data_IF_925814930421
#
_entry.id   IF_925814930421
#
_cell.length_a   1.000
_cell.length_b   1.000
_cell.length_c   1.000
_cell.angle_alpha   90.00
_cell.angle_beta   90.00
_cell.angle_gamma   90.00
#
_symmetry.space_group_name_H-M   'P 1'
#
loop_
_entity.id
_entity.type
_entity.pdbx_description
1 polymer ?
#
# COMPACT_ATOMS: atom_id res chain seq x y z
N UNK A 1 48.14 -1.22 -4.70
CA UNK A 1 47.55 -0.63 -6.48
C UNK A 1 46.01 -0.07 -6.67
N UNK A 2 45.19 0.31 -5.70
CA UNK A 2 43.87 0.99 -5.75
C UNK A 2 44.16 2.03 -5.73
N UNK A 3 45.08 2.78 -4.73
CA UNK A 3 45.43 4.43 -4.78
C UNK A 3 46.08 4.93 -6.44
N UNK A 4 46.67 4.77 -6.95
CA UNK A 4 46.97 4.98 -8.37
C UNK A 4 46.07 5.00 -9.24
N UNK A 5 45.25 3.94 -9.28
CA UNK A 5 44.24 3.59 -10.09
C UNK A 5 43.23 4.99 -9.77
N UNK A 6 42.73 5.26 -8.62
CA UNK A 6 42.25 6.38 -8.07
C UNK A 6 42.77 8.05 -9.02
N UNK A 7 43.79 7.15 -8.37
CA UNK A 7 44.50 9.16 -8.90
C UNK A 7 44.77 9.36 -10.16
N UNK A 8 44.50 8.03 -11.28
CA UNK A 8 44.97 8.26 -12.45
C UNK A 8 43.40 8.69 -13.21
N UNK A 9 42.14 7.65 -12.46
CA UNK A 9 40.94 7.98 -12.80
C UNK A 9 40.62 9.68 -12.65
N UNK A 10 40.80 10.01 -11.56
CA UNK A 10 40.78 11.90 -11.24
C UNK A 10 41.68 12.22 -11.98
N UNK A 11 42.46 12.13 -12.48
CA UNK A 11 43.53 12.94 -13.30
C UNK A 11 43.05 12.83 -14.80
N UNK A 12 42.42 11.57 -15.21
CA UNK A 12 41.96 11.05 -16.63
C UNK A 12 40.75 12.27 -16.87
N UNK A 13 39.73 12.16 -15.94
CA UNK A 13 38.63 13.16 -15.79
C UNK A 13 38.66 14.54 -15.57
N UNK A 14 39.82 14.67 -14.68
CA UNK A 14 40.25 16.54 -14.60
C UNK A 14 40.39 16.77 -16.10
N UNK A 15 41.07 16.45 -16.96
CA UNK A 15 42.07 16.60 -18.00
C UNK A 15 41.25 16.00 -19.61
N UNK A 16 40.87 14.94 -19.69
CA UNK A 16 40.33 14.20 -20.42
C UNK A 16 38.96 15.15 -20.93
N UNK A 17 38.18 14.87 -20.17
CA UNK A 17 36.31 15.52 -20.30
C UNK A 17 36.28 16.75 -20.51
N UNK A 18 37.35 17.81 -19.84
CA UNK A 18 37.70 19.54 -20.25
C UNK A 18 38.16 19.59 -21.37
N UNK A 19 39.14 18.87 -21.93
CA UNK A 19 39.83 18.86 -23.13
C UNK A 19 39.03 18.74 -24.53
N UNK A 20 38.36 17.22 -24.11
CA UNK A 20 37.18 16.68 -25.06
C UNK A 20 36.27 18.07 -25.40
N UNK A 21 35.44 18.37 -24.46
CA UNK A 21 34.69 20.28 -24.34
C UNK A 21 35.51 20.62 -25.28
N UNK A 22 36.71 21.26 -24.46
CA UNK A 22 37.24 22.06 -25.45
C UNK A 22 37.80 21.84 -26.83
N UNK A 23 38.32 20.79 -26.88
CA UNK A 23 38.62 20.59 -28.73
C UNK A 23 37.38 20.07 -29.51
N UNK A 24 35.97 19.59 -28.69
CA UNK A 24 34.98 20.17 -29.40
C UNK A 24 33.79 21.29 -29.47
N UNK A 25 34.60 22.40 -28.96
CA UNK A 25 33.99 23.80 -28.82
C UNK A 25 35.44 24.21 -30.10
N UNK A 26 36.18 23.91 -30.40
CA UNK A 26 37.26 24.46 -31.30
C UNK A 26 37.02 23.75 -32.82
N UNK A 27 36.64 22.66 -32.69
CA UNK A 27 36.39 21.48 -34.07
C UNK A 27 34.90 22.28 -34.18
N UNK A 28 34.15 22.99 -33.65
CA UNK A 28 32.97 23.23 -34.41
C UNK A 28 31.85 22.52 -33.69
N UNK A 29 32.05 21.29 -33.35
CA UNK A 29 31.24 20.38 -32.81
C UNK A 29 30.05 20.31 -32.14
N UNK A 30 30.24 21.39 -30.99
CA UNK A 30 29.77 21.63 -29.89
C UNK A 30 29.81 23.42 -30.03
N UNK A 31 28.57 23.71 -30.84
CA UNK A 31 28.82 25.13 -31.03
C UNK A 31 27.91 25.75 -29.47
N UNK A 32 28.40 27.13 -30.02
CA UNK A 32 27.62 27.61 -28.63
C UNK A 32 26.07 27.40 -28.51
N UNK A 33 25.67 27.10 -29.42
CA UNK A 33 23.83 27.09 -29.32
C UNK A 33 23.65 25.94 -28.64
N UNK A 34 24.64 24.82 -28.85
CA UNK A 34 24.53 23.52 -27.91
C UNK A 34 24.83 23.88 -26.38
N UNK A 35 25.83 24.48 -26.11
CA UNK A 35 26.24 24.85 -24.87
C UNK A 35 24.71 25.76 -24.55
N UNK A 36 24.57 26.71 -24.87
CA UNK A 36 23.09 27.59 -24.31
C UNK A 36 22.01 26.37 -24.16
N UNK A 37 21.72 25.85 -24.75
CA UNK A 37 20.80 24.68 -25.16
C UNK A 37 20.96 23.52 -23.28
N UNK A 38 22.19 23.51 -23.74
CA UNK A 38 22.93 22.55 -21.99
C UNK A 38 22.23 23.12 -21.10
N UNK A 39 22.78 24.57 -21.17
CA UNK A 39 22.39 25.80 -19.49
C UNK A 39 21.23 26.06 -19.54
N UNK A 40 20.22 25.99 -20.17
CA UNK A 40 19.20 26.79 -20.22
C UNK A 40 17.95 24.83 -19.72
N UNK A 41 19.07 23.99 -19.91
CA UNK A 41 17.97 22.66 -19.32
C UNK A 41 18.80 22.54 -17.84
N UNK A 42 19.96 22.91 -17.98
CA UNK A 42 20.58 22.87 -16.14
C UNK A 42 19.53 23.81 -15.88
N UNK A 43 19.41 24.70 -15.87
CA UNK A 43 18.49 25.90 -15.33
C UNK A 43 16.91 25.51 -15.19
N UNK A 44 16.50 24.82 -15.88
CA UNK A 44 15.01 24.75 -15.85
C UNK A 44 15.17 23.38 -14.64
N UNK A 45 16.17 22.02 -15.06
CA UNK A 45 15.53 21.06 -14.24
C UNK A 45 16.02 20.91 -13.01
N UNK A 46 17.62 21.82 -12.49
CA UNK A 46 18.17 21.79 -11.20
C UNK A 46 17.85 23.27 -10.12
N UNK A 47 16.88 24.24 -10.94
CA UNK A 47 16.95 25.40 -10.31
C UNK A 47 15.08 25.93 -10.34
N UNK A 48 14.69 25.70 -11.89
CA UNK A 48 13.38 25.96 -11.77
C UNK A 48 12.33 24.99 -11.50
N UNK A 49 12.65 23.54 -11.57
CA UNK A 49 11.45 22.47 -11.38
C UNK A 49 11.30 22.63 -10.14
N UNK A 50 12.99 22.94 -9.09
CA UNK A 50 12.66 22.04 -7.45
C UNK A 50 12.15 23.36 -6.76
N UNK A 51 12.25 24.60 -7.90
CA UNK A 51 11.64 25.84 -7.01
C UNK A 51 10.07 25.56 -7.54
N UNK A 52 9.64 25.66 -8.62
CA UNK A 52 8.25 24.63 -8.31
C UNK A 52 7.55 24.10 -8.07
N UNK A 53 8.42 22.75 -7.62
CA UNK A 53 8.11 22.23 -6.40
C UNK A 53 7.69 22.79 -5.20
N UNK A 54 8.84 23.81 -4.56
CA UNK A 54 8.71 24.06 -3.58
C UNK A 54 7.67 25.02 -3.14
N UNK A 55 7.09 25.45 -4.33
CA UNK A 55 5.91 26.57 -3.89
C UNK A 55 4.73 25.99 -4.28
N UNK A 56 4.91 24.81 -5.23
CA UNK A 56 3.51 24.12 -5.21
C UNK A 56 3.39 22.97 -4.49
N UNK A 57 2.19 23.25 -3.78
CA UNK A 57 1.48 21.99 -2.95
C UNK A 57 0.49 21.12 -3.71
N UNK A 58 -0.06 21.90 -4.95
CA UNK A 58 -0.57 21.05 -5.69
C UNK A 58 0.12 19.80 -6.65
N UNK A 59 1.59 20.47 -7.28
CA UNK A 59 2.70 19.65 -7.40
C UNK A 59 2.93 18.34 -6.44
N UNK A 60 3.21 18.59 -5.40
CA UNK A 60 3.90 18.24 -4.26
C UNK A 60 2.80 16.67 -4.21
N UNK A 61 1.47 17.14 -3.86
CA UNK A 61 0.78 16.11 -3.65
C UNK A 61 0.36 15.18 -4.91
N UNK A 62 0.49 15.92 -6.33
CA UNK A 62 0.52 15.11 -7.76
C UNK A 62 1.59 14.63 -7.87
N UNK A 63 2.50 14.30 -7.48
CA UNK A 63 3.70 13.92 -7.54
C UNK A 63 3.90 12.40 -6.27
N UNK A 64 3.15 12.51 -5.22
CA UNK A 64 3.29 11.98 -4.09
C UNK A 64 1.88 10.83 -4.10
N UNK A 65 1.03 11.33 -4.84
CA UNK A 65 0.08 10.22 -4.92
C UNK A 65 -0.10 9.66 -6.27
N UNK A 66 -0.07 10.34 -7.42
CA UNK A 66 0.16 9.92 -8.55
C UNK A 66 -1.55 9.51 -9.27
N UNK A 67 -2.42 10.12 -8.81
CA UNK A 67 -3.85 10.01 -8.71
C UNK A 67 -4.04 9.90 -10.51
N UNK A 68 -3.48 10.30 -11.09
CA UNK A 68 -4.03 10.45 -12.64
C UNK A 68 -3.10 9.41 -13.34
N UNK A 69 -2.35 8.60 -12.52
CA UNK A 69 -1.83 7.01 -13.57
C UNK A 69 -2.99 6.02 -13.07
N UNK A 70 -3.73 5.77 -13.69
CA UNK A 70 -4.80 4.84 -13.41
C UNK A 70 -3.85 3.69 -14.52
N UNK A 71 -3.69 2.21 -13.79
CA UNK A 71 -3.44 1.24 -14.62
C UNK A 71 -4.06 0.17 -14.02
N UNK A 72 -4.38 -0.89 -14.84
CA UNK A 72 -4.53 -0.77 -16.29
C UNK A 72 -5.58 0.29 -16.22
N UNK A 73 -5.65 0.64 -17.95
CA UNK A 73 -6.55 1.69 -18.10
C UNK A 73 -8.21 0.99 -19.11
N UNK A 74 -8.84 2.02 -18.18
CA UNK A 74 -10.18 1.71 -18.67
C UNK A 74 -10.85 0.30 -17.92
N UNK A 75 -10.58 0.29 -16.65
CA UNK A 75 -10.53 -1.39 -15.69
C UNK A 75 -12.02 -0.63 -14.91
N UNK A 76 -13.03 -1.59 -15.66
CA UNK A 76 -14.02 -1.28 -15.28
C UNK A 76 -14.31 -1.99 -13.29
N UNK A 77 -14.47 -1.34 -12.35
CA UNK A 77 -14.02 -0.85 -11.32
C UNK A 77 -15.26 -1.60 -10.66
N UNK A 78 -16.49 -1.59 -11.03
CA UNK A 78 -17.69 -1.88 -10.51
C UNK A 78 -17.76 -3.61 -10.95
N UNK A 79 -17.26 -4.02 -12.04
CA UNK A 79 -16.99 -5.61 -11.70
C UNK A 79 -16.01 -6.50 -11.47
N UNK A 80 -15.43 -6.22 -10.65
CA UNK A 80 -14.00 -7.19 -10.19
C UNK A 80 -13.98 -8.53 -10.74
N UNK A 81 -15.03 -9.29 -11.20
CA UNK A 81 -15.03 -10.64 -11.88
C UNK A 81 -13.98 -10.60 -13.37
N UNK A 82 -13.70 -9.29 -13.89
CA UNK A 82 -13.63 -8.69 -15.22
C UNK A 82 -12.34 -8.97 -14.60
N UNK A 83 -11.34 -9.07 -13.64
CA UNK A 83 -9.87 -9.00 -13.49
C UNK A 83 -9.48 -10.64 -12.52
N UNK A 84 -10.58 -11.29 -12.64
CA UNK A 84 -10.50 -12.70 -12.16
C UNK A 84 -10.78 -12.50 -10.30
N UNK A 85 -11.33 -11.42 -9.74
CA UNK A 85 -11.74 -11.31 -8.38
C UNK A 85 -13.45 -11.69 -8.55
N UNK A 86 -13.92 -13.64 -8.67
CA UNK A 86 -14.76 -13.55 -8.51
C UNK A 86 -15.67 -13.59 -7.36
N UNK A 87 -16.95 -13.55 -6.68
CA UNK A 87 -17.42 -13.49 -5.59
C UNK A 87 -17.00 -12.53 -4.64
N UNK A 88 -17.07 -11.39 -5.08
CA UNK A 88 -16.23 -9.57 -4.66
C UNK A 88 -17.28 -8.88 -5.45
N UNK A 89 -18.04 -7.77 -4.20
CA UNK A 89 -19.03 -6.84 -4.43
C UNK A 89 -17.97 -5.37 -5.06
N UNK A 90 -18.43 -4.49 -5.44
CA UNK A 90 -18.00 -3.35 -5.37
C UNK A 90 -19.57 -2.36 -4.43
N UNK A 91 -19.31 -1.49 -3.64
CA UNK A 91 -20.24 -0.49 -3.13
C UNK A 91 -19.35 1.16 -2.65
N UNK A 92 -19.64 2.28 -1.93
CA UNK A 92 -19.08 2.90 -2.08
C UNK A 92 -19.39 3.32 -0.31
N UNK A 93 -18.54 4.16 0.81
CA UNK A 93 -18.64 4.79 1.52
C UNK A 93 -18.34 6.32 1.45
N UNK A 94 -19.25 6.87 2.35
CA UNK A 94 -19.54 8.74 2.48
C UNK A 94 -18.59 9.18 3.82
N UNK A 95 -17.16 9.07 3.13
CA UNK A 95 -16.39 10.26 4.14
C UNK A 95 -16.82 11.50 4.59
N UNK A 96 -17.65 11.56 5.87
CA UNK A 96 -17.42 12.94 6.20
C UNK A 96 -15.73 13.64 6.33
N UNK A 97 -16.40 15.17 5.57
CA UNK A 97 -14.74 15.83 5.91
C UNK A 97 -15.34 17.25 6.19
N UNK A 98 -15.10 17.86 7.64
CA UNK A 98 -14.97 19.18 7.72
C UNK A 98 -14.36 19.76 6.76
N UNK A 99 -13.81 19.84 5.71
CA UNK A 99 -12.99 20.51 4.51
C UNK A 99 -13.93 21.08 3.86
N UNK A 100 -15.13 20.15 3.17
CA UNK A 100 -15.76 20.47 1.93
C UNK A 100 -17.34 20.14 1.89
N UNK A 101 -18.05 20.75 1.48
CA UNK A 101 -19.73 20.56 1.90
C UNK A 101 -20.16 19.02 2.40
N UNK A 102 -21.84 19.84 3.01
CA UNK A 102 -22.77 19.09 3.48
C UNK A 102 -22.95 17.18 2.69
N UNK A 103 -22.48 17.17 2.15
CA UNK A 103 -22.14 15.74 1.02
C UNK A 103 -21.08 14.63 1.52
N UNK A 104 -20.10 15.19 1.69
CA UNK A 104 -18.85 13.95 2.33
C UNK A 104 -18.22 13.73 1.00
N UNK A 105 -17.28 12.69 0.69
CA UNK A 105 -16.53 12.20 0.00
C UNK A 105 -17.03 11.01 -0.19
N UNK A 106 -17.45 10.36 -1.42
CA UNK A 106 -17.47 8.70 -1.37
C UNK A 106 -16.25 8.27 -2.37
N UNK A 107 -16.14 7.10 -1.63
CA UNK A 107 -14.75 6.02 -1.87
C UNK A 107 -15.59 4.69 -2.51
N UNK A 108 -14.52 4.32 -3.55
CA UNK A 108 -15.25 2.83 -3.70
C UNK A 108 -14.33 1.79 -2.94
N UNK A 109 -15.33 0.87 -2.91
CA UNK A 109 -14.54 -0.44 -1.84
C UNK A 109 -14.98 -1.76 -2.48
N UNK A 110 -14.25 -2.57 -2.25
CA UNK A 110 -14.17 -3.71 -2.70
C UNK A 110 -14.25 -4.68 -1.40
N UNK A 111 -15.31 -5.93 -1.58
CA UNK A 111 -15.16 -7.11 -0.24
C UNK A 111 -15.13 -8.40 -1.16
N UNK A 112 -13.93 -8.83 -1.09
CA UNK A 112 -13.77 -10.10 -1.52
C UNK A 112 -13.83 -11.16 -0.55
N UNK A 113 -14.94 -12.46 -0.73
CA UNK A 113 -14.98 -13.24 -0.04
C UNK A 113 -14.23 -14.27 0.02
N UNK A 114 -13.93 -14.87 1.56
CA UNK A 114 -13.21 -15.94 1.58
C UNK A 114 -13.60 -17.25 0.76
N UNK A 115 -11.91 -18.19 0.42
CA UNK A 115 -12.82 -19.15 -0.22
C UNK A 115 -13.42 -20.33 -0.07
N UNK A 116 -13.27 -20.83 1.63
CA UNK A 116 -14.29 -21.38 2.04
C UNK A 116 -16.06 -20.90 1.88
N UNK A 117 -15.94 -19.70 1.69
CA UNK A 117 -17.28 -19.52 2.25
C UNK A 117 -18.08 -19.45 0.39
N UNK A 118 -17.20 -18.75 -0.51
CA UNK A 118 -17.09 -19.32 -1.94
C UNK A 118 -17.50 -20.57 -2.54
N UNK A 119 -16.85 -21.72 -1.83
CA UNK A 119 -16.86 -23.07 -2.31
C UNK A 119 -18.37 -23.71 -1.65
N UNK A 120 -18.88 -22.86 -0.49
CA UNK A 120 -20.14 -23.12 0.08
C UNK A 120 -21.57 -23.03 -0.98
N UNK A 121 -21.33 -21.63 -1.24
CA UNK A 121 -21.95 -21.10 -1.83
C UNK A 121 -22.27 -20.61 -3.29
N UNK A 122 -21.13 -21.34 -4.11
CA UNK A 122 -20.82 -20.61 -5.51
C UNK A 122 -22.04 -21.06 -6.24
N UNK A 123 -22.74 -21.95 -5.77
CA UNK A 123 -24.42 -22.02 -7.32
C UNK A 123 -25.01 -20.62 -6.61
N UNK A 124 -25.52 -20.48 -5.50
CA UNK A 124 -26.28 -19.24 -5.14
C UNK A 124 -25.44 -17.86 -5.61
N UNK A 125 -23.99 -18.02 -5.62
CA UNK A 125 -23.28 -16.54 -6.19
C UNK A 125 -22.95 -16.87 -7.70
N UNK A 126 -23.57 -17.75 -8.62
CA UNK A 126 -23.25 -17.78 -10.04
C UNK A 126 -21.93 -18.37 -10.43
N UNK A 127 -21.19 -18.59 -9.91
CA UNK A 127 -19.59 -18.41 -9.88
C UNK A 127 -18.37 -19.59 -9.44
N UNK A 128 -19.60 -21.06 -10.12
CA UNK A 128 -18.75 -22.30 -10.35
C UNK A 128 -17.76 -22.44 -11.14
N UNK A 129 -17.99 -22.33 -12.49
CA UNK A 129 -17.37 -22.00 -13.31
C UNK A 129 -15.73 -21.90 -13.08
N UNK A 130 -15.52 -19.90 -12.55
CA UNK A 130 -14.79 -19.34 -11.90
C UNK A 130 -13.97 -20.34 -10.85
N UNK A 131 -14.51 -20.78 -10.04
CA UNK A 131 -14.34 -21.33 -8.88
C UNK A 131 -13.46 -22.50 -9.57
N UNK A 132 -13.94 -23.34 -9.92
CA UNK A 132 -13.51 -24.80 -10.38
C UNK A 132 -12.30 -24.60 -11.35
N UNK A 133 -12.24 -23.47 -12.22
CA UNK A 133 -11.07 -23.06 -12.91
C UNK A 133 -10.13 -22.63 -12.31
N UNK A 134 -10.35 -22.46 -10.87
CA UNK A 134 -8.69 -21.58 -9.86
C UNK A 134 -8.40 -23.04 -9.12
N UNK A 135 -7.21 -23.63 -9.57
CA UNK A 135 -6.41 -24.78 -9.23
C UNK A 135 -5.19 -23.74 -8.45
N UNK A 136 -6.06 -24.20 -6.71
CA UNK A 136 -5.10 -24.18 -5.68
C UNK A 136 -5.37 -25.12 -4.72
N UNK A 137 -4.14 -25.81 -4.13
CA UNK A 137 -4.07 -26.44 -2.99
C UNK A 137 -4.88 -26.01 -2.07
N UNK A 138 -6.68 -27.03 -2.41
CA UNK A 138 -7.19 -27.31 -0.80
C UNK A 138 -6.89 -27.55 -0.02
N UNK A 139 -5.89 -27.40 0.85
CA UNK A 139 -5.38 -27.98 2.34
C UNK A 139 -6.80 -27.20 2.94
N UNK A 140 -7.65 -28.04 2.95
CA UNK A 140 -9.28 -28.06 3.82
C UNK A 140 -8.86 -27.30 5.64
N UNK A 141 -8.67 -26.37 5.58
CA UNK A 141 -9.11 -26.21 7.11
C UNK A 141 -9.77 -26.31 7.98
N UNK A 142 -10.41 -26.68 9.32
CA UNK A 142 -11.22 -26.85 9.67
C UNK A 142 -11.64 -25.87 10.98
N UNK A 143 -11.44 -24.50 10.69
CA UNK A 143 -11.38 -23.69 11.70
C UNK A 143 -12.87 -23.24 11.90
N UNK A 144 -12.85 -22.38 13.45
CA UNK A 144 -13.96 -22.49 13.88
C UNK A 144 -14.95 -21.73 13.02
N UNK A 145 -14.05 -21.23 11.76
CA UNK A 145 -15.28 -20.42 10.90
C UNK A 145 -16.03 -21.51 9.75
N UNK A 146 -15.12 -22.64 9.55
CA UNK A 146 -15.65 -23.42 8.83
C UNK A 146 -16.36 -24.46 9.20
N UNK A 147 -16.82 -24.25 9.88
CA UNK A 147 -17.35 -25.41 11.41
C UNK A 147 -18.78 -24.30 11.44
N UNK A 148 -19.21 -23.11 11.44
CA UNK A 148 -19.77 -22.34 11.74
C UNK A 148 -20.23 -22.21 10.14
N UNK A 149 -19.69 -22.02 9.47
CA UNK A 149 -20.17 -22.03 7.85
C UNK A 149 -20.95 -23.45 7.43
N UNK A 150 -20.71 -24.29 7.99
CA UNK A 150 -21.57 -25.48 7.91
C UNK A 150 -22.41 -25.77 8.55
N UNK A 151 -22.64 -25.35 9.75
CA UNK A 151 -23.62 -25.21 10.18
C UNK A 151 -24.97 -24.45 9.85
N UNK A 152 -24.32 -23.05 9.41
CA UNK A 152 -25.17 -22.18 9.32
C UNK A 152 -25.39 -21.92 7.48
N UNK A 153 -24.93 -22.77 7.29
CA UNK A 153 -25.28 -22.88 5.77
C UNK A 153 -26.50 -23.12 5.33
N UNK A 154 -26.97 -24.31 5.72
CA UNK A 154 -28.48 -24.50 4.79
C UNK A 154 -29.44 -23.37 5.16
N UNK A 155 -29.58 -22.65 6.32
CA UNK A 155 -30.15 -21.63 6.58
C UNK A 155 -29.73 -20.32 6.09
N UNK A 156 -28.65 -20.38 5.67
CA UNK A 156 -28.44 -18.69 4.89
C UNK A 156 -28.58 -19.36 3.68
N UNK A 157 -28.50 -20.53 2.83
CA UNK A 157 -29.19 -20.54 1.58
C UNK A 157 -30.75 -20.67 1.40
N UNK A 158 -31.22 -20.76 2.38
CA UNK A 158 -32.77 -20.75 2.41
C UNK A 158 -33.10 -18.96 2.58
N UNK A 159 -32.62 -18.52 3.29
CA UNK A 159 -32.42 -16.93 3.27
C UNK A 159 -31.87 -16.13 1.70
N UNK A 160 -31.18 -16.60 1.09
CA UNK A 160 -30.79 -16.50 0.05
C UNK A 160 -30.53 -17.32 -0.88
N UNK A 161 -31.25 -17.76 -1.71
CA UNK A 161 -31.95 -18.85 -3.25
C UNK A 161 -30.89 -18.50 -4.04
N UNK A 162 -30.65 -16.86 -4.26
CA UNK A 162 -29.51 -16.60 -5.45
C UNK A 162 -29.24 -14.92 -4.87
N UNK A 163 -28.40 -15.00 -5.44
CA UNK A 163 -27.10 -13.43 -4.95
C UNK A 163 -27.70 -12.73 -6.25
N UNK A 164 -28.24 -11.44 -5.77
CA UNK A 164 -28.59 -10.64 -6.97
C UNK A 164 -28.37 -8.97 -6.49
N UNK A 165 -28.34 -7.98 -7.78
CA UNK A 165 -27.55 -6.88 -6.93
C UNK A 165 -28.76 -6.32 -6.03
N UNK A 166 -29.68 -6.64 -5.75
CA UNK A 166 -30.58 -5.85 -4.57
C UNK A 166 -30.73 -6.41 -3.03
N UNK A 167 -29.78 -8.08 -3.33
CA UNK A 167 -29.62 -8.82 -2.21
C UNK A 167 -28.30 -8.76 -1.42
N UNK A 168 -27.59 -8.59 -2.61
CA UNK A 168 -25.76 -8.64 -2.61
C UNK A 168 -24.87 -7.82 -1.12
N UNK A 169 -25.61 -6.99 -0.64
CA UNK A 169 -25.27 -6.36 0.24
C UNK A 169 -25.17 -7.25 1.73
N UNK A 170 -26.66 -7.89 1.91
CA UNK A 170 -27.64 -8.64 2.76
C UNK A 170 -26.38 -9.52 3.05
N UNK A 171 -26.25 -10.35 1.84
CA UNK A 171 -25.83 -11.97 2.24
C UNK A 171 -24.11 -11.43 2.10
N UNK A 172 -23.14 -10.52 1.58
CA UNK A 172 -21.83 -10.13 2.37
C UNK A 172 -21.75 -9.85 3.45
N UNK A 173 -22.75 -9.25 4.32
CA UNK A 173 -22.84 -8.39 6.08
C UNK A 173 -22.68 -9.88 6.34
N UNK A 174 -24.01 -10.60 6.04
CA UNK A 174 -23.97 -12.23 6.61
C UNK A 174 -23.32 -13.12 7.00
N UNK A 175 -22.33 -12.92 6.00
CA UNK A 175 -20.94 -13.75 5.80
C UNK A 175 -20.30 -13.52 6.73
N UNK A 176 -20.12 -11.84 6.54
CA UNK A 176 -19.12 -10.95 7.37
C UNK A 176 -19.42 -10.83 8.62
N UNK A 177 -20.38 -10.96 9.12
CA UNK A 177 -20.67 -11.53 10.66
C UNK A 177 -20.80 -12.46 11.30
N UNK A 178 -20.12 -13.69 10.53
CA UNK A 178 -20.41 -15.07 10.88
C UNK A 178 -18.74 -15.46 11.81
N UNK A 179 -19.17 -15.67 12.78
CA UNK A 179 -18.48 -16.17 14.23
C UNK A 179 -17.17 -16.52 13.35
N UNK A 180 -15.80 -16.28 14.17
CA UNK A 180 -14.75 -17.32 13.27
C UNK A 180 -14.14 -16.38 12.59
N UNK A 181 -14.54 -15.84 11.54
CA UNK A 181 -13.31 -15.31 10.26
C UNK A 181 -12.97 -14.51 10.42
N UNK A 182 -11.79 -14.08 9.92
CA UNK A 182 -10.71 -13.04 9.76
C UNK A 182 -10.99 -11.78 8.79
N UNK A 183 -10.90 -10.45 9.04
CA UNK A 183 -11.22 -9.46 8.00
C UNK A 183 -9.43 -9.27 7.90
N UNK A 184 -9.09 -8.80 6.41
CA UNK A 184 -7.79 -7.80 6.13
C UNK A 184 -8.50 -6.75 5.23
N UNK A 185 -8.17 -5.34 6.05
CA UNK A 185 -8.21 -4.41 5.05
C UNK A 185 -7.21 -4.29 4.40
N UNK A 186 -6.62 -3.84 3.48
CA UNK A 186 -5.93 -3.67 2.66
C UNK A 186 -5.48 -2.26 1.84
N UNK A 187 -4.60 -1.97 2.33
CA UNK A 187 -3.98 -0.30 2.22
C UNK A 187 -2.98 -0.25 1.30
N UNK A 188 -3.77 0.35 -0.05
CA UNK A 188 -2.87 0.29 -0.85
C UNK A 188 -1.63 1.46 -1.20
N UNK A 189 -0.41 1.18 -2.09
CA UNK A 189 0.62 2.07 -2.37
C UNK A 189 -0.22 3.03 -3.46
N UNK A 190 1.31 4.24 -3.34
CA UNK A 190 0.77 5.10 -4.72
C UNK A 190 0.67 4.41 -5.91
N UNK A 191 -0.14 5.41 -6.68
CA UNK A 191 -0.55 5.02 -8.02
C UNK A 191 -1.92 3.63 -8.29
N UNK A 192 -1.95 3.88 -9.46
CA UNK A 192 -2.88 2.50 -10.13
C UNK A 192 -4.27 2.74 -8.88
N UNK A 193 -4.80 1.67 -9.34
CA UNK A 193 -6.33 1.19 -8.69
C UNK A 193 -6.62 0.30 -7.99
N UNK A 194 -7.17 -0.03 -6.60
CA UNK A 194 -7.77 -0.95 -6.67
C UNK A 194 -7.43 -2.61 -7.05
N UNK A 195 -7.80 -2.09 -8.36
CA UNK A 195 -7.80 -3.51 -9.57
C UNK A 195 -6.13 -3.74 -9.85
N UNK A 196 -5.21 -3.02 -9.61
CA UNK A 196 -3.89 -3.08 -10.07
C UNK A 196 -3.43 -4.55 -9.97
N UNK A 197 -2.62 -4.98 -11.19
CA UNK A 197 -2.69 -6.59 -11.27
C UNK A 197 -2.18 -7.40 -9.84
N UNK A 198 -0.94 -6.65 -9.43
CA UNK A 198 -0.31 -7.47 -8.06
C UNK A 198 -1.19 -7.38 -7.11
N UNK A 199 -1.76 -6.10 -6.83
CA UNK A 199 -2.94 -6.16 -5.59
C UNK A 199 -3.74 -6.78 -5.88
N UNK A 200 -4.76 -7.56 -7.13
CA UNK A 200 -5.60 -8.42 -7.21
C UNK A 200 -4.78 -10.27 -6.76
N UNK A 201 -3.32 -10.46 -6.81
CA UNK A 201 -2.79 -11.33 -6.46
C UNK A 201 -2.64 -11.34 -5.09
N UNK A 202 -2.57 -10.09 -4.11
CA UNK A 202 -2.23 -10.08 -2.80
C UNK A 202 -3.69 -10.86 -2.13
N UNK A 203 -5.23 -10.00 -2.64
CA UNK A 203 -5.99 -10.36 -2.25
C UNK A 203 -6.52 -11.95 -2.53
N UNK A 204 -6.29 -12.37 -3.74
CA UNK A 204 -6.28 -14.05 -4.25
C UNK A 204 -5.89 -14.88 -2.57
N UNK A 205 -4.60 -14.47 -2.63
CA UNK A 205 -3.83 -15.04 -1.95
C UNK A 205 -4.43 -14.82 -0.61
N UNK A 206 -4.45 -13.84 0.14
CA UNK A 206 -5.57 -13.38 1.23
C UNK A 206 -7.14 -14.47 1.23
N UNK A 207 -7.73 -14.14 0.22
CA UNK A 207 -8.74 -14.98 0.06
C UNK A 207 -8.54 -16.77 0.31
N UNK A 208 -7.56 -17.20 0.09
CA UNK A 208 -6.94 -18.56 0.12
C UNK A 208 -6.95 -19.00 1.37
N UNK A 209 -6.19 -18.23 2.03
CA UNK A 209 -6.15 -17.99 3.53
C UNK A 209 -7.42 -17.92 4.19
N UNK A 210 -8.20 -17.86 3.42
CA UNK A 210 -9.93 -18.17 4.23
C UNK A 210 -9.67 -16.29 4.89
N UNK A 211 -9.71 -15.81 4.56
CA UNK A 211 -9.70 -14.28 5.00
C UNK A 211 -10.77 -13.85 3.71
N UNK A 212 -11.74 -13.01 4.48
CA UNK A 212 -12.74 -11.37 4.33
C UNK A 212 -11.61 -10.41 3.82
N UNK A 213 -11.48 -9.96 2.49
CA UNK A 213 -10.42 -8.87 2.15
C UNK A 213 -11.31 -7.46 1.59
N UNK A 214 -11.39 -6.35 2.20
CA UNK A 214 -11.75 -5.31 2.02
C UNK A 214 -10.31 -4.56 1.59
N UNK A 215 -10.81 -4.44 0.39
CA UNK A 215 -9.70 -2.92 -0.95
C UNK A 215 -10.46 -1.38 -0.95
N UNK A 216 -10.12 -0.85 -0.95
CA UNK A 216 -10.92 0.88 -1.36
C UNK A 216 -9.51 1.50 -2.16
N UNK A 217 -10.16 2.76 -3.09
CA UNK A 217 -9.39 3.34 -3.32
C UNK A 217 -9.27 4.48 -2.32
N UNK A 218 -8.52 5.64 -2.03
CA UNK A 218 -8.87 6.87 -1.43
C UNK A 218 -9.50 7.75 -2.34
N UNK A 219 -9.88 9.11 -1.77
CA UNK A 219 -10.40 9.82 -2.33
C UNK A 219 -9.07 10.90 -3.15
N UNK A 220 -9.73 11.03 -4.76
CA UNK A 220 -8.81 11.49 -5.42
C UNK A 220 -8.50 10.19 -6.49
N UNK A 221 -8.49 9.02 -5.92
CA UNK A 221 -8.03 7.79 -6.92
C UNK A 221 -9.28 6.98 -7.86
N UNK A 222 -9.27 6.25 -8.43
CA UNK A 222 -9.97 5.94 -9.58
C UNK A 222 -11.52 6.17 -9.50
N UNK A 223 -12.05 5.71 -9.41
CA UNK A 223 -13.77 5.80 -9.26
C UNK A 223 -14.15 6.54 -8.05
N UNK A 224 -13.58 6.87 -6.77
CA UNK A 224 -13.67 7.28 -5.47
C UNK A 224 -13.84 9.33 -6.54
N UNK A 225 -14.08 9.99 -5.21
CA UNK A 225 -14.75 11.10 -5.74
C UNK A 225 -13.41 11.82 -6.06
N UNK A 226 -13.12 13.04 -6.99
CA UNK A 226 -11.87 13.42 -7.47
C UNK A 226 -11.60 14.51 -6.60
N UNK A 227 -11.55 14.09 -5.15
CA UNK A 227 -10.81 15.61 -3.92
C UNK A 227 -8.76 15.12 -4.20
N UNK A 228 -8.68 15.90 -3.82
CA UNK A 228 -7.21 16.34 -3.76
C UNK A 228 -6.47 15.22 -2.67
N UNK A 229 -5.91 14.42 -2.69
CA UNK A 229 -5.05 13.62 -1.29
C UNK A 229 -4.40 14.23 -0.58
N UNK A 230 -4.55 14.53 0.59
CA UNK A 230 -3.20 14.63 1.75
C UNK A 230 -3.53 13.53 2.70
N UNK A 231 -2.70 13.43 3.51
CA UNK A 231 -2.15 12.57 4.69
C UNK A 231 -3.37 11.96 5.58
N UNK A 232 -3.70 13.21 5.77
CA UNK A 232 -4.57 13.57 6.74
C UNK A 232 -6.61 13.08 5.94
N UNK A 233 -6.14 12.96 4.92
CA UNK A 233 -7.50 12.48 4.18
C UNK A 233 -7.57 11.17 4.23
N UNK A 234 -6.30 10.50 3.35
CA UNK A 234 -6.12 9.09 2.94
C UNK A 234 -6.23 8.22 4.10
N UNK A 235 -5.84 8.72 5.79
CA UNK A 235 -6.00 8.71 6.52
C UNK A 235 -7.74 8.66 7.27
N UNK A 236 -8.11 9.51 7.05
CA UNK A 236 -9.77 9.39 7.11
C UNK A 236 -10.31 8.40 6.28
N UNK A 237 -9.73 8.67 5.20
CA UNK A 237 -10.60 7.26 4.09
C UNK A 237 -10.36 6.45 4.88
N UNK A 238 -9.50 5.78 5.21
CA UNK A 238 -8.69 4.18 5.86
C UNK A 238 -10.02 4.04 7.51
N UNK A 239 -9.91 5.04 8.33
CA UNK A 239 -10.66 5.35 9.18
C UNK A 239 -12.23 4.51 8.75
N UNK A 240 -12.60 5.57 7.90
CA UNK A 240 -13.99 5.52 7.85
C UNK A 240 -14.46 4.10 7.17
N UNK A 241 -13.67 3.32 6.51
CA UNK A 241 -13.87 2.30 5.94
C UNK A 241 -13.71 0.98 7.33
N UNK A 242 -12.94 1.10 8.06
CA UNK A 242 -12.51 0.36 9.54
C UNK A 242 -13.71 0.47 10.12
N UNK A 243 -14.19 1.45 10.10
CA UNK A 243 -15.24 1.95 11.28
C UNK A 243 -16.80 1.48 10.66
N UNK A 244 -16.76 1.37 9.06
CA UNK A 244 -18.18 0.33 8.83
C UNK A 244 -18.00 -1.11 9.05
N UNK A 245 -16.79 -1.63 8.61
CA UNK A 245 -16.20 -3.00 9.25
C UNK A 245 -16.47 -3.34 10.58
N UNK A 246 -15.74 -2.77 11.74
CA UNK A 246 -16.24 -2.56 13.21
C UNK A 246 -17.40 -2.65 13.99
N UNK A 247 -18.49 -1.88 13.16
CA UNK A 247 -19.83 -1.73 12.79
C UNK A 247 -21.13 -2.68 12.24
N UNK A 248 -20.15 -3.28 11.73
CA UNK A 248 -20.84 -4.44 11.00
C UNK A 248 -20.72 -6.13 11.57
N UNK A 249 -19.53 -6.18 12.24
CA UNK A 249 -18.59 -7.31 12.96
C UNK A 249 -17.93 -7.47 13.50
N UNK A 250 -17.82 -8.35 14.68
CA UNK A 250 -17.26 -8.01 15.95
C UNK A 250 -15.79 -9.38 15.60
N UNK A 251 -15.28 -9.58 14.73
CA UNK A 251 -14.37 -10.30 14.20
C UNK A 251 -13.26 -9.74 14.37
N UNK A 252 -12.03 -10.56 14.63
CA UNK A 252 -10.79 -9.81 13.93
C UNK A 252 -10.58 -9.40 12.99
N UNK A 253 -9.76 -7.51 12.79
CA UNK A 253 -9.90 -6.90 11.51
C UNK A 253 -8.04 -7.01 11.63
N UNK A 254 -7.55 -7.32 11.12
CA UNK A 254 -5.96 -6.75 10.31
C UNK A 254 -6.08 -5.86 9.15
N UNK A 255 -5.02 -5.00 9.52
CA UNK A 255 -4.75 -3.78 8.54
C UNK A 255 -3.38 -4.58 7.60
N UNK A 256 -3.29 -4.29 6.48
CA UNK A 256 -2.02 -4.75 5.66
C UNK A 256 -2.30 -3.36 4.44
N UNK A 257 -0.71 -2.86 4.98
CA UNK A 257 -0.33 -1.62 4.28
C UNK A 257 0.81 -2.13 3.41
N UNK A 258 0.85 -1.58 1.74
CA UNK A 258 1.85 -2.00 1.27
C UNK A 258 2.33 -0.20 0.54
N UNK A 259 3.80 -0.02 0.53
CA UNK A 259 4.46 1.07 0.43
C UNK A 259 3.76 2.40 0.89
N UNK A 260 3.39 3.11 0.34
CA UNK A 260 2.39 4.44 0.74
C UNK A 260 1.68 4.25 2.04
N UNK A 261 0.55 2.67 1.64
CA UNK A 261 -0.23 2.12 2.49
C UNK A 261 0.35 1.65 3.99
N UNK A 262 1.93 1.89 3.64
CA UNK A 262 2.23 1.42 5.56
C UNK A 262 2.38 2.64 6.33
N UNK A 263 2.37 3.61 5.84
CA UNK A 263 2.23 5.13 6.68
C UNK A 263 0.81 5.54 6.70
N UNK A 264 0.15 5.34 6.12
CA UNK A 264 -1.61 5.09 6.21
C UNK A 264 -1.86 3.98 7.28
N UNK A 265 -1.65 2.51 7.18
CA UNK A 265 -1.42 2.25 8.21
C UNK A 265 -1.40 2.43 9.57
N UNK A 266 -0.22 3.11 9.96
CA UNK A 266 0.49 3.48 11.36
C UNK A 266 -0.54 4.34 11.29
N UNK A 267 -0.22 5.43 10.81
CA UNK A 267 -0.88 6.51 11.25
C UNK A 267 -2.53 6.61 11.64
N UNK A 268 -3.29 5.90 10.75
CA UNK A 268 -4.29 4.92 11.45
C UNK A 268 -4.51 4.47 12.39
N UNK A 269 -3.55 3.74 12.76
CA UNK A 269 -3.59 2.83 13.86
C UNK A 269 -3.67 3.76 15.17
N UNK A 270 -2.58 4.31 15.06
CA UNK A 270 -2.03 5.97 15.85
C UNK A 270 -3.06 6.74 16.40
N UNK A 271 -4.03 6.83 15.64
CA UNK A 271 -5.49 7.53 15.88
C UNK A 271 -6.79 7.25 15.92
N UNK A 272 -6.69 5.41 15.81
CA UNK A 272 -7.36 4.89 16.65
C UNK A 272 -7.13 4.18 18.30
N UNK A 273 -5.81 4.20 18.48
CA UNK A 273 -5.46 4.43 19.65
C UNK A 273 -5.60 5.36 20.56
N UNK A 274 -5.21 6.56 20.03
CA UNK A 274 -5.22 7.78 20.74
C UNK A 274 -6.94 8.35 20.90
N UNK A 275 -8.01 7.77 19.54
CA UNK A 275 -9.55 7.91 20.09
C UNK A 275 -9.95 7.08 21.40
N UNK A 276 -9.13 6.11 21.17
CA UNK A 276 -9.39 4.84 22.31
C UNK A 276 -10.42 4.02 21.11
N UNK A 277 -10.79 3.97 20.02
CA UNK A 277 -11.82 3.16 19.16
C UNK A 277 -11.12 1.78 19.27
N UNK A 278 -12.36 0.84 18.58
CA UNK A 278 -11.98 -0.80 19.02
C UNK A 278 -11.03 -0.80 18.16
N UNK A 279 -9.68 -1.61 18.06
CA UNK A 279 -8.58 -1.33 17.57
C UNK A 279 -8.44 -2.37 16.67
N UNK A 280 -7.91 -2.79 15.50
CA UNK A 280 -7.13 -3.96 15.15
C UNK A 280 -6.86 -5.41 15.84
N UNK A 281 -6.56 -6.07 15.53
CA UNK A 281 -5.95 -7.03 15.88
C UNK A 281 -4.00 -7.52 16.03
N UNK A 282 -4.00 -6.79 14.42
CA UNK A 282 -2.42 -6.45 13.95
C UNK A 282 -2.69 -5.81 13.17
N UNK A 283 -0.94 -5.61 12.57
CA UNK A 283 -0.64 -4.60 11.46
C UNK A 283 0.54 -5.22 10.16
N UNK A 284 0.78 -5.56 9.25
CA UNK A 284 1.06 -5.75 8.12
C UNK A 284 1.44 -5.01 7.24
N UNK A 285 2.92 -4.75 7.88
CA UNK A 285 3.67 -4.24 6.91
C UNK A 285 4.37 -4.21 5.56
N UNK A 286 3.82 -4.03 4.41
CA UNK A 286 4.66 -4.55 3.13
C UNK A 286 5.57 -3.34 2.33
N UNK A 287 6.90 -3.79 2.51
CA UNK A 287 7.42 -2.98 2.04
C UNK A 287 7.58 -1.55 2.39
N UNK A 288 7.61 -1.16 3.58
CA UNK A 288 7.39 0.24 4.26
C UNK A 288 8.31 0.52 4.24
N UNK A 289 8.42 2.39 4.67
CA UNK A 289 9.59 3.18 4.96
C UNK A 289 9.37 3.82 6.13
N UNK A 290 10.18 4.87 7.13
CA UNK A 290 10.27 5.15 8.05
C UNK A 290 9.44 6.65 8.16
N UNK A 291 10.09 7.52 7.26
CA UNK A 291 8.81 8.64 6.82
C UNK A 291 9.60 9.42 5.02
N UNK A 292 8.38 10.38 4.95
CA UNK A 292 8.84 10.67 3.59
C UNK A 292 10.05 11.65 2.89
N UNK A 293 10.82 11.93 4.39
CA UNK A 293 11.96 12.46 4.09
C UNK A 293 12.86 11.49 3.75
N UNK A 294 13.00 10.60 4.07
CA UNK A 294 13.78 9.20 3.93
C UNK A 294 13.88 8.66 2.94
N UNK A 295 12.16 8.47 2.78
CA UNK A 295 11.59 8.00 1.13
C UNK A 295 12.38 8.33 -0.13
N UNK A 296 12.38 9.80 -0.15
CA UNK A 296 12.25 10.61 -1.26
C UNK A 296 13.80 11.16 -1.33
N UNK A 297 14.42 10.95 -0.31
CA UNK A 297 16.14 11.42 -0.12
C UNK A 297 16.94 9.94 -1.00
N UNK A 298 16.02 8.83 -0.81
CA UNK A 298 16.77 7.56 -1.20
C UNK A 298 16.07 6.78 -2.74
N UNK A 299 14.53 7.65 -2.98
CA UNK A 299 14.26 7.22 -4.25
C UNK A 299 14.65 7.75 -5.43
N UNK A 300 15.04 6.49 -6.16
CA UNK A 300 15.61 6.51 -7.28
C UNK A 300 15.96 7.83 -7.87
N UNK A 301 14.49 8.65 -8.23
CA UNK A 301 14.36 9.91 -8.68
C UNK A 301 15.09 11.08 -8.03
N UNK A 302 15.70 10.90 -6.84
CA UNK A 302 16.23 11.96 -5.80
C UNK A 302 17.95 11.86 -6.88
N UNK A 303 18.21 10.29 -6.82
CA UNK A 303 19.47 10.62 -7.29
C UNK A 303 20.27 11.41 -8.05
N UNK A 304 19.88 12.44 -8.65
CA UNK A 304 20.13 13.66 -9.21
C UNK A 304 20.40 14.66 -8.88
N UNK A 305 19.40 14.58 -7.89
CA UNK A 305 19.45 16.15 -6.83
C UNK A 305 19.57 16.15 -5.55
N UNK A 306 19.78 14.71 -5.06
CA UNK A 306 20.06 14.16 -3.07
C UNK A 306 21.26 14.74 -3.29
N UNK A 307 22.17 15.55 -3.65
CA UNK A 307 23.20 15.64 -3.68
C UNK A 307 23.21 17.37 -3.49
N UNK A 308 22.59 18.07 -3.96
CA UNK A 308 22.12 19.29 -4.06
C UNK A 308 22.72 19.98 -3.10
N UNK A 309 23.11 21.17 -2.26
CA UNK A 309 23.11 21.96 -1.34
C UNK A 309 21.54 22.22 -0.88
N UNK A 310 20.46 22.81 -1.71
CA UNK A 310 19.16 23.27 -1.71
C UNK A 310 18.01 21.27 -1.74
N UNK A 311 18.68 20.61 -1.61
CA UNK A 311 17.75 19.49 -1.78
C UNK A 311 16.21 19.32 -0.79
N UNK A 312 16.57 19.82 0.31
CA UNK A 312 16.41 19.47 1.60
C UNK A 312 15.31 21.08 1.52
N UNK A 313 15.71 22.37 0.84
CA UNK A 313 14.95 23.46 0.86
C UNK A 313 13.85 23.31 0.24
N UNK A 314 14.22 22.69 -1.31
CA UNK A 314 13.09 22.43 -2.63
C UNK A 314 12.65 21.47 -2.28
N UNK A 315 12.56 20.72 -1.53
CA UNK A 315 12.05 19.08 -1.73
C UNK A 315 11.45 18.82 -0.30
N UNK A 316 12.49 18.27 0.40
CA UNK A 316 11.98 17.69 1.84
C UNK A 316 11.40 18.45 2.80
N UNK A 317 11.66 19.94 2.74
CA UNK A 317 11.17 21.00 4.05
C UNK A 317 9.54 21.37 3.40
N UNK A 318 9.32 21.61 2.20
CA UNK A 318 7.63 22.02 2.02
C UNK A 318 7.16 20.75 2.02
N UNK A 319 7.21 19.82 1.72
CA UNK A 319 6.67 18.32 1.69
C UNK A 319 6.04 18.23 3.50
N UNK A 320 7.35 18.33 4.37
CA UNK A 320 6.48 18.46 5.58
C UNK A 320 6.01 19.96 6.22
N UNK A 321 6.09 20.69 5.93
CA UNK A 321 5.28 22.01 5.99
C UNK A 321 3.93 21.91 5.61
N UNK A 322 3.98 21.11 4.55
CA UNK A 322 2.70 20.99 3.73
C UNK A 322 1.91 19.79 4.86
N UNK A 323 2.46 19.23 5.54
CA UNK A 323 1.80 18.60 6.08
C UNK A 323 1.27 16.98 5.54
N UNK A 324 2.88 16.29 4.33
CA UNK A 324 2.52 15.37 3.62
C UNK A 324 4.28 14.54 4.49
N UNK A 325 3.67 14.21 5.40
CA UNK A 325 4.99 13.73 6.10
C UNK A 325 5.34 11.84 6.31
N UNK A 326 3.76 11.17 6.38
CA UNK A 326 3.57 9.78 6.95
C UNK A 326 4.88 9.00 7.88
N UNK A 327 4.79 9.92 8.58
CA UNK A 327 5.93 9.39 10.06
C UNK A 327 5.54 8.32 10.83
N UNK A 328 5.68 7.01 10.06
CA UNK A 328 5.19 6.04 10.39
C UNK A 328 6.27 5.44 11.57
N UNK A 329 7.66 6.22 11.39
CA UNK A 329 8.86 5.97 12.86
C UNK A 329 8.62 6.71 13.90
N UNK A 330 7.54 7.47 13.84
CA UNK A 330 6.34 8.28 14.99
C UNK A 330 5.27 7.20 15.51
N UNK A 331 4.46 6.86 14.61
CA UNK A 331 3.36 6.59 14.82
C UNK A 331 3.50 4.85 15.48
N UNK A 332 4.06 4.09 14.60
CA UNK A 332 5.27 2.75 15.49
C UNK A 332 4.93 2.80 17.07
N UNK A 333 5.31 3.80 17.47
CA UNK A 333 4.90 4.25 18.94
C UNK A 333 3.48 4.49 20.11
N UNK A 334 2.30 4.85 18.97
CA UNK A 334 1.25 5.29 19.34
C UNK A 334 0.18 4.01 19.62
N UNK A 335 0.60 2.54 18.87
CA UNK A 335 0.01 1.89 19.11
C UNK A 335 0.50 0.64 19.72
N UNK A 336 -0.34 -0.31 20.30
CA UNK A 336 0.10 -1.29 21.22
C UNK A 336 0.11 -2.78 20.12
N UNK A 337 -0.75 -2.42 19.18
CA UNK A 337 -0.55 -3.79 18.42
C UNK A 337 0.54 -4.85 17.79
N UNK A 338 0.45 -6.24 17.89
CA UNK A 338 1.35 -6.78 16.92
C UNK A 338 1.63 -6.19 15.30
N UNK A 339 3.48 -5.97 15.28
CA UNK A 339 3.14 -5.41 13.84
C UNK A 339 4.35 -6.63 13.25
N UNK A 340 4.02 -6.86 12.15
CA UNK A 340 4.33 -7.81 10.64
C UNK A 340 5.30 -7.17 10.03
N UNK A 341 6.73 -6.84 9.61
CA UNK A 341 7.22 -6.12 8.72
C UNK A 341 7.90 -7.22 7.68
N UNK A 342 7.22 -7.14 6.35
CA UNK A 342 8.06 -8.24 5.22
C UNK A 342 8.47 -7.03 4.44
N UNK A 343 9.73 -7.44 3.78
CA UNK A 343 10.06 -6.45 2.61
C UNK A 343 11.62 -7.47 1.64
N UNK A 344 11.34 -7.51 0.35
CA UNK A 344 12.39 -7.87 -0.59
C UNK A 344 13.83 -7.13 -0.57
N UNK A 345 14.60 -7.71 -0.43
CA UNK A 345 16.33 -6.92 -0.17
C UNK A 345 16.39 -6.80 -1.88
N UNK A 346 15.47 -6.63 -2.57
CA UNK A 346 15.67 -6.07 -4.31
C UNK A 346 14.71 -5.42 -4.57
N UNK A 347 14.02 -4.69 -3.39
CA UNK A 347 13.41 -3.66 -3.50
C UNK A 347 13.96 -2.48 -4.18
N UNK A 348 14.04 -1.72 -4.98
CA UNK A 348 14.25 -0.68 -6.22
C UNK A 348 13.62 0.53 -5.71
N UNK A 349 12.32 0.12 -5.10
CA UNK A 349 11.39 1.24 -5.16
C UNK A 349 11.69 1.95 -3.78
N UNK A 350 11.28 1.20 -2.92
CA UNK A 350 11.37 1.63 -1.05
C UNK A 350 12.26 0.70 -1.05
N UNK A 351 13.88 1.33 -0.83
CA UNK A 351 14.87 0.96 -0.39
C UNK A 351 15.17 -0.25 1.30
N UNK A 352 14.81 -1.28 0.93
CA UNK A 352 15.56 -2.53 2.43
C UNK A 352 15.64 -1.77 3.46
N UNK A 353 16.65 -1.04 2.83
CA UNK A 353 17.19 -0.54 4.64
C UNK A 353 16.00 0.32 5.38
N UNK A 354 15.26 0.96 4.63
CA UNK A 354 14.13 1.91 5.09
C UNK A 354 13.52 1.00 6.06
N UNK A 355 12.84 -0.17 5.67
CA UNK A 355 11.94 -1.39 6.09
C UNK A 355 12.61 -1.54 7.66
N UNK A 356 14.04 -2.36 8.02
CA UNK A 356 15.35 -2.85 8.69
C UNK A 356 15.09 -1.65 9.50
N UNK A 357 15.27 -0.21 8.85
CA UNK A 357 15.26 0.76 10.03
C UNK A 357 14.18 1.05 11.19
N UNK A 358 12.97 0.98 10.30
CA UNK A 358 11.52 1.33 10.98
C UNK A 358 11.44 -0.02 12.18
N UNK A 359 11.64 -1.26 11.38
CA UNK A 359 12.01 -2.53 12.57
C UNK A 359 12.71 -2.31 13.50
N UNK A 360 13.30 -2.14 13.43
CA UNK A 360 14.56 -1.58 14.63
C UNK A 360 14.62 -0.68 15.26
N UNK A 361 13.93 1.06 14.86
CA UNK A 361 12.73 1.73 15.66
C UNK A 361 11.56 1.17 16.28
N UNK A 362 10.76 0.23 15.68
CA UNK A 362 9.34 -0.19 16.86
C UNK A 362 10.13 -1.43 17.59
N UNK A 363 11.47 -1.78 17.44
CA UNK A 363 11.93 -3.07 18.22
C UNK A 363 12.13 -2.37 19.54
N UNK A 364 13.04 -1.37 19.08
CA UNK A 364 14.16 -0.54 20.77
C UNK A 364 13.32 0.30 21.27
N UNK A 365 11.97 1.08 20.95
CA UNK A 365 11.40 1.66 21.62
C UNK A 365 9.94 1.30 22.08
N UNK A 366 9.24 1.04 21.37
CA UNK A 366 8.13 -0.05 21.74
C UNK A 366 8.14 -0.77 23.55
N UNK A 367 6.99 -0.45 24.14
CA UNK A 367 6.47 -1.28 25.50
C UNK A 367 7.11 -2.81 24.86
N UNK A 368 7.76 -3.59 26.07
CA UNK A 368 7.54 -4.99 26.09
C UNK A 368 6.24 -5.71 26.34
N UNK A 369 5.27 -4.79 26.94
CA UNK A 369 4.05 -5.03 27.20
C UNK A 369 3.16 -5.31 25.91
N UNK A 370 3.48 -4.67 24.80
CA UNK A 370 2.78 -4.89 23.64
C UNK A 370 3.07 -5.39 22.69
N UNK A 371 2.27 -5.74 22.13
CA UNK A 371 2.22 -6.80 20.85
C UNK A 371 3.55 -6.70 19.99
N UNK A 372 4.24 -7.98 19.43
CA UNK A 372 5.74 -8.38 18.75
C UNK A 372 5.65 -7.44 17.74
N UNK A 373 6.99 -7.56 17.63
CA UNK A 373 7.19 -6.92 16.38
C UNK A 373 8.32 -8.03 15.14
N UNK A 374 7.49 -8.36 14.47
CA UNK A 374 8.20 -9.14 14.12
C UNK A 374 9.09 -8.89 12.01
N UNK A 375 10.05 -9.09 12.15
CA UNK A 375 10.49 -8.84 10.53
C UNK A 375 11.09 -10.07 9.61
N UNK A 376 10.08 -10.13 8.09
CA UNK A 376 10.97 -10.98 7.47
C UNK A 376 11.37 -10.41 5.94
N UNK A 377 12.63 -10.67 5.97
CA UNK A 377 12.88 -10.65 5.26
C UNK A 377 13.12 -11.76 3.56
N UNK A 378 12.70 -11.00 2.42
CA UNK A 378 12.74 -12.34 1.21
C UNK A 378 14.28 -12.12 0.45
N UNK A 379 14.89 -12.85 0.25
CA UNK A 379 16.53 -12.92 -0.66
C UNK A 379 16.08 -12.38 -1.86
N UNK A 380 17.35 -11.38 -2.29
CA UNK A 380 17.56 -11.14 -3.63
C UNK A 380 17.03 -11.57 -4.56
N UNK A 381 17.70 -12.86 -3.98
CA UNK A 381 17.99 -13.85 -5.18
C UNK A 381 16.68 -14.30 -5.90
N UNK A 382 15.44 -13.87 -4.82
CA UNK A 382 14.03 -14.66 -5.61
C UNK A 382 13.37 -13.47 -6.06
N UNK A 383 13.88 -12.22 -6.57
CA UNK A 383 13.23 -11.47 -7.42
C UNK A 383 12.26 -11.30 -7.63
N UNK A 384 11.11 -10.70 -6.17
CA UNK A 384 9.67 -10.43 -5.70
C UNK A 384 9.76 -8.61 -6.18
N UNK A 385 11.32 -7.85 -5.49
CA UNK A 385 11.30 -6.87 -5.55
C UNK A 385 9.94 -5.56 -4.84
N UNK A 386 9.51 -4.46 -5.34
CA UNK A 386 8.64 -4.05 -4.63
C UNK A 386 7.26 -4.35 -4.29
N UNK A 387 6.97 -5.54 -5.40
CA UNK A 387 4.86 -5.57 -5.48
C UNK A 387 4.96 -6.88 -5.56
N UNK A 388 5.59 -8.04 -5.99
CA UNK A 388 5.62 -9.74 -5.95
C UNK A 388 6.14 -10.51 -4.74
N UNK A 389 6.05 -9.67 -3.88
CA UNK A 389 5.72 -10.71 -2.14
C UNK A 389 4.88 -11.92 -2.00
N UNK A 390 3.95 -11.78 -2.51
CA UNK A 390 2.32 -12.38 -2.93
C UNK A 390 2.70 -13.61 -3.31
N UNK A 391 3.89 -13.59 -4.38
CA UNK A 391 4.51 -15.15 -5.24
C UNK A 391 5.33 -15.84 -4.39
N UNK A 392 5.70 -15.23 -2.60
CA UNK A 392 6.87 -16.13 -2.45
C UNK A 392 5.51 -17.06 -1.42
N UNK A 393 6.28 -18.54 -1.72
CA UNK A 393 5.85 -19.68 -1.36
C UNK A 393 5.41 -19.82 0.31
N UNK A 394 6.38 -19.28 1.17
CA UNK A 394 6.40 -19.14 2.69
C UNK A 394 5.57 -18.12 3.04
N UNK A 395 4.89 -17.19 2.30
CA UNK A 395 4.28 -15.86 2.91
C UNK A 395 2.85 -16.75 3.59
N UNK A 396 2.34 -17.15 2.29
CA UNK A 396 0.97 -18.15 3.47
C UNK A 396 1.25 -18.51 4.95
N UNK A 397 2.15 -19.33 4.86
CA UNK A 397 2.36 -19.66 6.54
C UNK A 397 3.05 -18.78 7.31
N UNK A 398 3.90 -17.36 6.99
CA UNK A 398 3.80 -16.36 7.99
C UNK A 398 2.62 -15.63 8.10
N UNK A 399 1.96 -15.22 7.27
CA UNK A 399 0.91 -14.17 7.56
C UNK A 399 -0.26 -15.32 8.07
N UNK A 400 -0.73 -16.59 8.04
CA UNK A 400 -1.59 -17.47 8.73
C UNK A 400 -0.88 -17.75 10.61
N UNK A 401 0.26 -17.68 10.80
CA UNK A 401 1.11 -18.17 11.84
C UNK A 401 0.92 -16.39 12.62
N UNK A 402 1.04 -15.35 11.88
CA UNK A 402 1.06 -13.86 12.33
C UNK A 402 -0.64 -13.45 12.91
N UNK A 403 -1.29 -13.85 12.13
CA UNK A 403 -2.94 -13.85 12.15
C UNK A 403 -3.40 -15.01 13.13
N UNK A 404 -3.15 -15.92 13.66
CA UNK A 404 -3.36 -17.17 14.42
C UNK A 404 -2.51 -16.58 15.66
N UNK A 405 -1.56 -16.26 15.88
CA UNK A 405 -0.75 -16.25 16.83
C UNK A 405 -1.80 -14.92 17.93
N UNK A 406 -2.24 -13.85 17.20
CA UNK A 406 -2.17 -12.48 17.83
C UNK A 406 -3.89 -12.79 17.43
N UNK A 407 -4.73 -12.94 16.76
CA UNK A 407 -6.16 -12.65 16.40
C UNK A 407 -6.81 -12.17 17.86
N UNK A 408 -6.67 -13.24 18.64
CA UNK A 408 -7.57 -13.35 20.18
C UNK A 408 -6.54 -12.42 21.27
N UNK A 409 -5.47 -12.23 21.00
CA UNK A 409 -4.57 -11.58 21.80
C UNK A 409 -5.41 -10.08 22.44
N UNK A 410 -4.77 -9.84 23.45
CA UNK A 410 -5.18 -8.47 24.24
C UNK A 410 -4.23 -7.73 25.10
N UNK A 411 -3.85 -6.95 24.28
CA UNK A 411 -2.90 -5.86 24.55
C UNK A 411 -3.11 -4.50 25.30
#
# INVERSE_FOLDING_TARGET
MSGLYSTINTIFYATIIPGAIFISWLIGLVGLRCLQVCLLFFILVLVVLPLVFRYSVTLQRGILFLTFITYPKGLDLTNPAGIGLYATRNFYITVKDNESDEDGVRIGVWHVLPRNAVRRFKRELKVEEAFDQDIVTDERRDDDYEQELRRLAPAIKSEFPSIVPENQQLFFERLLRMPGGTVVIYLHGNTATRGSGHRSEVYKLLRNLNYHVLSFDYRGYADSDPVSPTEEGVVRDAMMVYEYIANVTSNPVIIWGHSLGTGVATHMCARLAHLKERAPRGVILESPFTNIRDEIRLHPFSRIFKHLPWFDFAISRPMYSNRLRFESDIHVHEFPQPIMIIHAEDDVVVPFHLGYQLYRIALDSRSRAWGPVEFHRFDRSKRYGHKYLCRAPELPGLVQHFVDNYRNAVY
#
